data_IF_398317761219
#
_entry.id   IF_398317761219
#
_cell.length_a   1.000
_cell.length_b   1.000
_cell.length_c   1.000
_cell.angle_alpha   90.00
_cell.angle_beta   90.00
_cell.angle_gamma   90.00
#
_symmetry.space_group_name_H-M   'P 1'
#
loop_
_entity.id
_entity.type
_entity.pdbx_description
1 polymer ?
#
# COMPACT_ATOMS: atom_id res chain seq x y z
N UNK A 1 22.71 -2.48 18.41
CA UNK A 1 21.90 -2.14 17.64
C UNK A 1 20.22 -1.91 18.13
N UNK A 2 19.85 -0.57 18.65
CA UNK A 2 18.65 -0.82 19.33
C UNK A 2 17.27 -0.98 18.38
N UNK A 3 16.70 -1.79 18.68
CA UNK A 3 15.18 -1.98 18.35
C UNK A 3 14.27 -1.20 18.83
N UNK A 4 13.72 -0.39 18.28
CA UNK A 4 12.62 0.35 18.48
C UNK A 4 11.12 -0.04 18.06
N UNK A 5 9.90 -0.47 18.78
CA UNK A 5 8.85 -0.74 18.84
C UNK A 5 7.98 0.20 18.27
N UNK A 6 7.36 -0.35 17.06
CA UNK A 6 6.71 0.82 16.47
C UNK A 6 5.40 0.20 16.77
N UNK A 7 4.16 1.11 17.77
CA UNK A 7 2.82 -0.05 17.93
C UNK A 7 1.70 0.75 17.34
N UNK A 8 2.35 2.27 16.61
CA UNK A 8 1.05 2.91 16.12
C UNK A 8 1.59 4.08 15.10
N UNK A 9 1.07 4.11 13.78
CA UNK A 9 1.51 4.76 13.38
C UNK A 9 2.11 5.93 13.29
N UNK A 10 1.81 7.03 14.40
CA UNK A 10 2.62 7.66 14.96
C UNK A 10 3.58 8.13 15.29
N UNK A 11 4.50 6.53 16.09
CA UNK A 11 5.14 6.45 16.50
C UNK A 11 6.17 5.95 15.03
N UNK A 12 5.94 5.22 14.20
CA UNK A 12 6.50 5.29 12.72
C UNK A 12 7.19 6.77 12.49
N UNK A 13 6.09 7.57 12.58
CA UNK A 13 6.57 8.88 12.05
C UNK A 13 7.07 9.90 12.90
N UNK A 14 7.35 9.50 13.64
CA UNK A 14 8.46 10.10 14.91
C UNK A 14 9.90 9.66 14.74
N UNK A 15 9.90 7.92 14.42
CA UNK A 15 11.30 7.50 14.17
C UNK A 15 12.20 8.06 12.74
N UNK A 16 11.05 8.27 11.76
CA UNK A 16 11.33 8.76 10.69
C UNK A 16 11.66 10.15 10.93
N UNK A 17 11.12 11.21 11.38
CA UNK A 17 11.33 12.77 11.84
C UNK A 17 12.46 12.50 12.20
N UNK A 18 12.99 11.74 13.56
CA UNK A 18 14.46 11.64 14.27
C UNK A 18 15.64 11.47 13.59
N UNK A 19 15.23 10.28 12.32
CA UNK A 19 16.17 10.19 11.40
C UNK A 19 16.71 11.18 10.45
N UNK A 20 15.67 11.46 9.81
CA UNK A 20 15.96 12.61 9.00
C UNK A 20 16.62 13.73 9.54
N UNK A 21 16.06 14.28 10.75
CA UNK A 21 17.00 15.22 11.78
C UNK A 21 18.14 14.68 11.39
N UNK A 22 18.49 13.56 12.29
CA UNK A 22 20.01 13.33 12.73
C UNK A 22 20.93 13.31 11.03
N UNK A 23 20.32 13.13 10.59
CA UNK A 23 20.81 12.93 8.98
C UNK A 23 21.25 14.47 8.25
N UNK A 24 20.77 14.73 8.90
CA UNK A 24 20.41 16.84 8.16
C UNK A 24 20.07 16.91 6.97
N UNK A 25 18.82 16.06 6.43
CA UNK A 25 17.73 15.98 5.19
C UNK A 25 16.84 16.65 5.57
N UNK A 26 16.16 17.98 4.66
CA UNK A 26 14.95 17.98 4.30
C UNK A 26 13.97 17.43 3.64
N UNK A 27 13.17 17.18 3.98
CA UNK A 27 11.48 16.81 4.04
C UNK A 27 11.91 16.24 1.98
N UNK A 28 11.88 17.52 1.74
CA UNK A 28 11.84 17.51 0.01
C UNK A 28 12.91 16.37 -0.51
N UNK A 29 14.61 16.52 0.00
CA UNK A 29 15.50 15.67 -0.34
C UNK A 29 15.22 14.57 -0.24
N UNK A 30 14.66 13.61 1.56
CA UNK A 30 13.87 12.62 1.91
C UNK A 30 12.93 11.89 0.86
N UNK A 31 12.06 12.78 0.57
CA UNK A 31 10.72 12.63 -0.57
C UNK A 31 11.07 12.10 -1.86
N UNK A 32 12.46 12.82 -2.19
CA UNK A 32 13.18 12.46 -3.27
C UNK A 32 13.27 11.13 -3.35
N UNK A 33 14.45 11.32 -2.20
CA UNK A 33 15.36 9.75 -2.42
C UNK A 33 14.28 8.16 -2.02
N UNK A 34 13.29 8.67 -1.29
CA UNK A 34 12.52 7.65 -1.23
C UNK A 34 11.41 7.43 -2.21
N UNK A 35 11.11 7.84 -3.07
CA UNK A 35 10.64 7.94 -4.48
C UNK A 35 8.86 8.53 -4.11
N UNK A 36 8.59 9.41 -2.59
CA UNK A 36 7.29 9.19 -1.91
C UNK A 36 7.52 11.22 -2.27
N UNK A 37 5.74 11.43 -2.17
CA UNK A 37 5.29 13.28 -2.21
C UNK A 37 5.80 13.56 -0.83
N UNK A 38 6.37 14.61 -1.05
CA UNK A 38 6.42 15.70 -0.04
C UNK A 38 5.58 15.82 0.92
N UNK A 39 4.44 15.64 0.91
CA UNK A 39 2.84 15.99 1.12
C UNK A 39 2.92 14.40 1.85
N UNK A 40 2.93 13.76 1.33
CA UNK A 40 3.19 11.90 2.33
C UNK A 40 3.94 11.85 3.03
N UNK A 41 5.25 12.58 2.77
CA UNK A 41 6.39 12.20 4.23
C UNK A 41 5.36 13.14 5.43
N UNK A 42 4.89 14.57 4.94
CA UNK A 42 4.83 15.48 5.83
C UNK A 42 3.60 14.90 6.75
N UNK A 43 2.52 14.73 6.31
CA UNK A 43 1.34 13.43 7.28
C UNK A 43 2.28 12.71 7.73
N UNK A 44 2.88 11.49 7.09
CA UNK A 44 3.61 10.59 8.04
C UNK A 44 4.15 11.14 9.38
N UNK A 45 4.95 12.02 9.43
CA UNK A 45 5.75 12.93 10.59
C UNK A 45 4.90 13.27 11.47
N UNK A 46 3.46 13.63 11.20
CA UNK A 46 2.36 14.27 12.08
C UNK A 46 1.87 12.87 12.54
N UNK A 47 2.23 11.84 12.07
CA UNK A 47 1.29 10.90 12.92
C UNK A 47 -0.18 10.50 12.00
N UNK A 48 -0.39 11.37 10.54
CA UNK A 48 -2.31 11.67 10.39
C UNK A 48 -1.76 10.50 9.42
N UNK A 49 -0.71 10.06 9.02
CA UNK A 49 -0.76 8.67 7.64
C UNK A 49 -1.32 7.36 7.98
N UNK A 50 -1.73 7.42 8.55
CA UNK A 50 -2.91 6.07 9.30
C UNK A 50 -3.11 4.92 8.10
N UNK A 51 -3.57 5.25 6.53
CA UNK A 51 -3.69 4.66 5.43
C UNK A 51 -2.28 4.77 4.90
N UNK A 52 -1.64 4.78 4.89
CA UNK A 52 -0.21 4.74 4.61
C UNK A 52 0.36 3.17 3.89
N UNK A 53 0.92 3.26 2.66
CA UNK A 53 0.99 1.78 2.19
C UNK A 53 1.88 1.50 2.32
N UNK A 54 1.92 -0.30 2.58
CA UNK A 54 3.53 -0.37 3.19
C UNK A 54 4.91 -0.41 2.54
N UNK A 55 4.67 -0.30 1.16
CA UNK A 55 5.54 -0.01 0.21
C UNK A 55 6.35 1.41 0.28
N UNK A 56 5.16 2.37 0.19
CA UNK A 56 6.11 3.38 0.82
C UNK A 56 6.77 3.81 2.23
N UNK A 57 5.77 2.95 2.70
CA UNK A 57 6.63 3.67 4.21
C UNK A 57 8.25 2.08 4.27
N UNK A 58 8.33 1.11 3.93
CA UNK A 58 10.03 0.37 3.32
C UNK A 58 10.22 1.77 2.48
N UNK A 59 9.94 2.16 1.51
CA UNK A 59 11.20 3.12 1.07
C UNK A 59 11.18 4.19 1.79
N UNK A 60 10.71 5.01 2.41
CA UNK A 60 10.98 5.81 3.35
C UNK A 60 12.13 5.27 4.40
N UNK A 61 12.01 4.57 5.27
CA UNK A 61 12.75 3.50 5.62
C UNK A 61 13.94 3.27 5.26
N UNK A 62 13.79 2.37 3.73
CA UNK A 62 15.26 2.55 3.23
C UNK A 62 16.05 3.39 3.06
N UNK A 63 15.20 4.71 2.41
CA UNK A 63 15.94 5.57 2.32
C UNK A 63 16.91 6.44 3.49
N UNK A 64 16.54 6.47 4.53
CA UNK A 64 17.05 6.47 6.14
C UNK A 64 18.40 5.53 6.63
N UNK A 65 17.97 4.28 5.84
CA UNK A 65 18.69 3.36 6.10
C UNK A 65 18.06 2.77 7.45
N UNK A 66 16.66 2.57 7.73
CA UNK A 66 16.14 2.00 9.09
C UNK A 66 15.71 0.47 8.30
N UNK A 67 15.86 -0.20 8.98
CA UNK A 67 15.09 -1.76 8.42
C UNK A 67 13.82 -1.94 9.49
N UNK A 68 12.68 -2.42 9.00
CA UNK A 68 11.08 -2.74 9.60
C UNK A 68 11.02 -4.28 9.96
N UNK A 69 11.32 -4.70 11.30
CA UNK A 69 11.20 -6.05 11.73
C UNK A 69 9.93 -6.80 12.59
N UNK A 70 9.48 -8.05 12.00
CA UNK A 70 8.84 -8.08 12.58
C UNK A 70 8.54 -9.03 14.10
N UNK A 71 8.55 -8.99 14.84
CA UNK A 71 8.80 -10.08 15.87
C UNK A 71 7.30 -10.65 16.30
N UNK A 72 7.73 -11.75 16.79
CA UNK A 72 6.46 -13.17 17.41
C UNK A 72 6.69 -13.73 17.35
N UNK A 73 6.08 -15.01 17.27
CA UNK A 73 6.40 -16.02 17.59
C UNK A 73 5.99 -16.53 16.52
N UNK A 74 6.49 -16.74 15.20
CA UNK A 74 6.28 -16.69 13.44
C UNK A 74 6.60 -18.40 12.98
N UNK A 75 6.86 -19.39 14.28
CA UNK A 75 7.41 -20.32 13.82
C UNK A 75 8.48 -20.64 12.96
N UNK A 76 9.60 -21.19 13.28
CA UNK A 76 11.04 -21.13 12.89
C UNK A 76 10.81 -21.43 11.52
N UNK A 77 10.82 -20.12 10.67
CA UNK A 77 10.87 -19.99 9.44
C UNK A 77 12.38 -20.07 9.81
N UNK A 78 13.30 -21.12 9.52
CA UNK A 78 14.68 -20.87 9.24
C UNK A 78 14.81 -20.30 7.95
N UNK A 79 15.61 -19.13 8.03
CA UNK A 79 16.32 -18.27 6.82
C UNK A 79 17.23 -19.31 6.17
N UNK A 80 16.41 -20.15 5.63
CA UNK A 80 17.06 -21.02 4.61
C UNK A 80 17.14 -20.16 3.03
N UNK A 81 18.29 -19.84 3.01
CA UNK A 81 18.37 -19.32 1.33
C UNK A 81 17.41 -20.43 0.88
N UNK A 82 17.28 -19.71 -0.94
CA UNK A 82 16.30 -20.20 -1.33
C UNK A 82 17.46 -21.51 -2.27
N UNK A 83 17.56 -22.32 -1.61
CA UNK A 83 18.27 -23.50 -2.12
C UNK A 83 17.43 -24.10 -2.63
N UNK A 84 18.05 -24.01 -4.18
CA UNK A 84 17.14 -24.56 -6.09
C UNK A 84 16.60 -25.99 -5.16
N UNK A 85 15.92 -26.39 -4.17
CA UNK A 85 14.71 -27.13 -3.95
C UNK A 85 13.96 -27.58 -5.62
N UNK A 86 14.34 -28.42 -6.62
CA UNK A 86 13.19 -28.90 -7.54
C UNK A 86 12.15 -29.55 -6.56
N UNK A 87 10.95 -29.37 -6.09
CA UNK A 87 10.32 -29.64 -5.86
C UNK A 87 8.98 -29.84 -5.34
N UNK A 88 8.25 -30.13 -5.47
CA UNK A 88 7.44 -30.19 -6.31
C UNK A 88 6.39 -30.87 -5.14
N UNK A 89 6.60 -31.21 -3.86
CA UNK A 89 5.15 -31.72 -4.02
C UNK A 89 4.40 -30.92 -2.73
N UNK A 90 3.84 -29.89 -3.02
CA UNK A 90 3.10 -29.26 -2.48
C UNK A 90 1.81 -29.52 -2.50
N UNK A 91 1.49 -30.48 -0.91
CA UNK A 91 -0.37 -30.83 -0.91
C UNK A 91 -1.28 -29.70 -0.66
N UNK A 92 -0.95 -28.73 -0.72
CA UNK A 92 -1.66 -27.75 -0.94
C UNK A 92 -2.85 -27.08 -2.94
N UNK A 93 -2.36 -28.61 -3.50
CA UNK A 93 -3.30 -28.17 -4.56
C UNK A 93 -4.60 -28.59 -4.71
N UNK A 94 -5.15 -29.22 -3.97
CA UNK A 94 -6.31 -29.96 -3.63
C UNK A 94 -7.72 -28.69 -3.42
N UNK A 95 -7.37 -28.02 -3.21
CA UNK A 95 -8.22 -26.74 -2.75
C UNK A 95 -9.20 -26.08 -3.59
N UNK A 96 -8.36 -25.88 -4.97
CA UNK A 96 -8.46 -24.67 -5.84
C UNK A 96 -9.15 -25.32 -7.10
N UNK A 97 -10.15 -26.44 -6.84
CA UNK A 97 -10.88 -26.78 -8.14
C UNK A 97 -11.84 -26.15 -7.91
N UNK A 98 -12.81 -26.11 -7.17
CA UNK A 98 -13.95 -25.74 -6.90
C UNK A 98 -14.25 -24.21 -7.07
N UNK A 99 -13.29 -23.30 -7.63
CA UNK A 99 -13.54 -22.08 -7.83
C UNK A 99 -13.64 -21.29 -9.11
N UNK A 100 -13.34 -22.26 -9.83
CA UNK A 100 -13.23 -21.84 -11.24
C UNK A 100 -14.36 -21.91 -11.83
N UNK A 101 -15.31 -22.80 -11.25
CA UNK A 101 -16.77 -22.64 -12.04
C UNK A 101 -17.80 -21.67 -11.91
N UNK A 102 -17.53 -20.97 -10.94
CA UNK A 102 -18.68 -19.41 -10.63
C UNK A 102 -18.54 -18.04 -11.21
N UNK A 103 -17.69 -17.98 -12.25
CA UNK A 103 -17.46 -17.29 -12.58
C UNK A 103 -18.17 -16.53 -13.92
N UNK A 104 -18.69 -17.72 -14.49
CA UNK A 104 -19.72 -17.63 -15.39
C UNK A 104 -21.15 -17.23 -14.83
N UNK A 105 -21.24 -16.25 -14.22
CA UNK A 105 -22.29 -15.30 -13.51
C UNK A 105 -22.09 -13.83 -15.17
N UNK A 106 -22.53 -14.47 -16.51
CA UNK A 106 -22.64 -13.29 -16.84
C UNK A 106 -23.64 -11.93 -16.29
N UNK A 107 -23.29 -11.22 -15.84
CA UNK A 107 -23.93 -10.12 -15.70
C UNK A 107 -24.30 -9.24 -16.94
N UNK A 108 -24.77 -10.05 -17.32
CA UNK A 108 -25.41 -9.15 -18.78
C UNK A 108 -26.60 -8.25 -18.30
N UNK A 109 -26.17 -7.55 -17.05
CA UNK A 109 -26.99 -6.06 -17.14
C UNK A 109 -26.26 -5.35 -18.79
N UNK A 110 -27.56 -5.30 -19.89
CA UNK A 110 -27.45 -4.75 -20.30
C UNK A 110 -28.21 -3.30 -19.54
N UNK A 111 -27.33 -2.65 -19.13
CA UNK A 111 -28.26 -1.43 -19.05
C UNK A 111 -28.06 -0.47 -20.39
N UNK A 112 -29.41 -0.75 -21.09
CA UNK A 112 -29.76 -0.06 -22.32
C UNK A 112 -29.88 1.51 -21.60
N UNK A 113 -29.23 2.85 -21.84
CA UNK A 113 -29.56 3.89 -21.05
C UNK A 113 -30.66 4.30 -22.11
N UNK A 114 -31.53 4.17 -21.69
CA UNK A 114 -32.82 5.21 -22.39
C UNK A 114 -31.69 6.48 -22.63
N UNK A 115 -31.66 6.67 -24.18
CA UNK A 115 -31.47 7.78 -24.67
C UNK A 115 -32.59 8.88 -24.41
N UNK A 116 -31.98 9.60 -23.68
CA UNK A 116 -32.70 11.11 -23.37
C UNK A 116 -32.72 11.96 -24.51
N UNK A 117 -34.12 11.36 -24.97
CA UNK A 117 -34.58 12.08 -26.43
C UNK A 117 -34.50 13.48 -25.76
N UNK A 118 -34.60 14.45 -26.38
CA UNK A 118 -35.23 15.96 -26.26
C UNK A 118 -36.07 16.40 -25.32
N UNK A 119 -35.55 17.12 -24.53
CA UNK A 119 -36.31 18.01 -23.92
C UNK A 119 -36.06 19.18 -25.25
N UNK A 120 -37.38 19.48 -25.42
CA UNK A 120 -37.33 20.84 -26.16
C UNK A 120 -36.62 22.34 -25.29
N UNK A 121 -35.96 22.44 -25.57
CA UNK A 121 -35.21 23.86 -25.11
C UNK A 121 -36.37 25.04 -25.45
N UNK A 122 -37.11 25.15 -24.87
CA UNK A 122 -38.01 26.46 -25.35
C UNK A 122 -37.35 27.31 -24.71
N UNK A 123 -36.96 28.15 -25.90
CA UNK A 123 -36.14 29.55 -25.47
C UNK A 123 -37.17 30.67 -25.32
N UNK A 124 -37.12 31.05 -23.75
CA UNK A 124 -38.35 32.09 -23.53
C UNK A 124 -37.79 32.93 -23.55
N UNK A 125 -37.78 34.06 -24.90
CA UNK A 125 -37.83 35.34 -25.30
C UNK A 125 -38.54 35.92 -24.69
N UNK A 126 -36.99 36.65 -23.93
CA UNK A 126 -37.44 37.77 -22.67
C UNK A 126 -37.77 39.15 -23.93
N UNK A 127 -38.70 39.81 -23.59
CA UNK A 127 -39.41 41.12 -24.45
C UNK A 127 -38.96 42.03 -22.86
#
# INVERSE_FOLDING_TARGET
>A
MDTLPITTPRQAGIYVRQARETQCLTRATLAKKAGVSERLLASLELGDATGIRLDKLLAVFGALGLALAAQGDIGETKNEQPVDAPHADQPCSTSRRHHAQRLHHRNRRSTTIPALADAPFTSALYD
#
